data_IF_153722829944
#
_entry.id   IF_153722829944
#
_cell.length_a   1.000
_cell.length_b   1.000
_cell.length_c   1.000
_cell.angle_alpha   90.00
_cell.angle_beta   90.00
_cell.angle_gamma   90.00
#
_symmetry.space_group_name_H-M   'P 1'
#
loop_
_entity.id
_entity.type
_entity.pdbx_description
1 polymer ?
#
# COMPACT_ATOMS: atom_id res chain seq x y z
N UNK A 1 16.28 -15.72 13.67
CA UNK A 1 15.91 -14.51 12.48
C UNK A 1 15.98 -15.10 11.18
N UNK A 2 16.17 -16.60 10.59
CA UNK A 2 15.97 -16.90 8.93
C UNK A 2 14.24 -17.50 8.98
N UNK A 3 13.87 -17.71 9.58
CA UNK A 3 12.07 -18.42 10.56
C UNK A 3 11.24 -17.70 9.93
N UNK A 4 11.65 -16.11 10.48
CA UNK A 4 10.41 -15.44 9.95
C UNK A 4 9.91 -14.94 8.52
N UNK A 5 11.36 -14.63 7.98
CA UNK A 5 11.70 -14.37 6.56
C UNK A 5 11.41 -15.16 5.42
N UNK A 6 11.12 -16.39 5.83
CA UNK A 6 11.30 -17.40 4.90
C UNK A 6 9.52 -17.39 5.40
N UNK A 7 8.73 -17.22 6.45
CA UNK A 7 7.56 -17.58 6.53
C UNK A 7 6.71 -15.83 5.98
N UNK A 8 7.28 -15.04 5.81
CA UNK A 8 6.59 -13.95 5.45
C UNK A 8 6.88 -14.00 4.06
N UNK A 9 7.60 -14.24 3.69
CA UNK A 9 8.11 -14.04 1.66
C UNK A 9 7.39 -14.43 0.71
N UNK A 10 6.83 -15.88 1.33
CA UNK A 10 5.41 -16.87 0.40
C UNK A 10 4.36 -15.51 0.56
N UNK A 11 4.03 -15.20 1.83
CA UNK A 11 2.56 -14.45 1.88
C UNK A 11 2.66 -13.36 1.29
N UNK A 12 3.72 -12.45 1.27
CA UNK A 12 4.03 -10.89 0.58
C UNK A 12 3.66 -11.26 -1.02
N UNK A 13 4.76 -12.07 -1.59
CA UNK A 13 4.52 -13.11 -2.91
C UNK A 13 3.56 -13.43 -3.04
N UNK A 14 2.51 -14.05 -2.34
CA UNK A 14 1.00 -14.73 -3.09
C UNK A 14 0.62 -13.42 -2.73
N UNK A 15 0.33 -12.42 -2.18
CA UNK A 15 -0.29 -11.63 -1.87
C UNK A 15 -0.40 -10.09 -3.14
N UNK A 16 0.86 -10.21 -3.70
CA UNK A 16 1.02 -9.52 -4.75
C UNK A 16 0.87 -10.08 -6.36
N UNK A 17 1.02 -11.56 -6.06
CA UNK A 17 0.62 -12.36 -7.35
C UNK A 17 -0.63 -12.32 -7.51
N UNK A 18 -1.79 -12.65 -6.42
CA UNK A 18 -3.05 -12.50 -6.53
C UNK A 18 -3.29 -11.20 -7.02
N UNK A 19 -2.91 -10.15 -6.93
CA UNK A 19 -3.24 -8.70 -6.84
C UNK A 19 -3.34 -9.06 -8.15
N UNK A 20 -1.76 -9.05 -8.92
CA UNK A 20 -1.27 -8.67 -10.44
C UNK A 20 -2.37 -9.81 -11.25
N UNK A 21 -2.49 -10.86 -10.91
CA UNK A 21 -3.29 -12.05 -11.14
C UNK A 21 -4.94 -11.37 -11.56
N UNK A 22 -5.63 -10.96 -10.67
CA UNK A 22 -6.89 -10.10 -10.20
C UNK A 22 -6.93 -8.96 -11.26
N UNK A 23 -6.18 -8.74 -11.29
CA UNK A 23 -6.05 -7.13 -12.77
C UNK A 23 -5.93 -7.85 -13.98
N UNK A 24 -5.38 -8.87 -14.01
CA UNK A 24 -5.13 -9.57 -16.08
C UNK A 24 -6.27 -10.26 -16.03
N UNK A 25 -7.18 -10.77 -15.43
CA UNK A 25 -8.38 -11.25 -15.62
C UNK A 25 -9.95 -10.26 -15.69
N UNK A 26 -10.39 -9.79 -16.14
CA UNK A 26 -12.17 -9.63 -16.35
C UNK A 26 -12.28 -8.77 -16.60
N UNK A 27 -11.63 -7.68 -17.85
CA UNK A 27 -11.86 -6.19 -18.38
C UNK A 27 -11.35 -6.73 -19.41
N UNK A 28 -12.01 -6.60 -20.97
CA UNK A 28 -12.01 -6.18 -22.13
C UNK A 28 -12.04 -4.54 -22.10
N UNK A 29 -10.77 -3.75 -22.52
CA UNK A 29 -11.44 -2.42 -22.53
C UNK A 29 -12.04 -2.44 -23.70
N UNK A 30 -12.05 -0.58 -24.16
CA UNK A 30 -12.81 0.00 -25.46
C UNK A 30 -12.14 -0.90 -26.89
N UNK A 31 -13.41 -1.01 -27.68
CA UNK A 31 -12.66 -1.75 -28.70
C UNK A 31 -11.81 -0.95 -29.36
N UNK A 32 -10.79 -1.61 -29.85
CA UNK A 32 -9.75 -1.10 -31.01
C UNK A 32 -9.97 -1.08 -32.60
N UNK A 33 -10.90 -0.26 -32.64
CA UNK A 33 -11.38 0.02 -34.11
C UNK A 33 -10.46 0.01 -34.83
N UNK A 34 -9.41 1.20 -34.91
CA UNK A 34 -7.92 0.59 -35.89
C UNK A 34 -7.08 -0.41 -36.01
N UNK A 35 -7.04 -1.52 -34.66
CA UNK A 35 -6.70 -2.69 -34.69
C UNK A 35 -7.31 -3.85 -35.47
N UNK A 36 -8.66 -3.34 -35.33
CA UNK A 36 -10.22 -4.17 -35.75
C UNK A 36 -9.93 -4.29 -37.36
N UNK A 37 -10.23 -3.51 -37.70
CA UNK A 37 -10.65 -2.89 -39.49
C UNK A 37 -9.05 -3.39 -39.51
N UNK A 38 -7.68 -2.66 -39.13
CA UNK A 38 -6.49 -3.04 -39.66
C UNK A 38 -6.26 -5.07 -40.41
N UNK A 39 -6.70 -5.55 -38.97
CA UNK A 39 -7.06 -7.13 -39.07
C UNK A 39 -8.52 -7.32 -40.19
N UNK A 40 -9.25 -6.71 -40.08
CA UNK A 40 -10.45 -6.81 -41.18
C UNK A 40 -9.63 -6.89 -42.28
N UNK A 41 -8.96 -5.99 -43.12
CA UNK A 41 -8.53 -6.29 -43.83
C UNK A 41 -7.83 -7.16 -44.95
N UNK A 42 -7.27 -8.52 -44.29
CA UNK A 42 -6.82 -9.76 -44.66
C UNK A 42 -8.46 -10.38 -45.09
N UNK A 43 -9.51 -10.06 -44.65
CA UNK A 43 -10.37 -10.61 -44.67
C UNK A 43 -12.03 -9.84 -45.54
N UNK A 44 -10.88 -8.91 -46.49
CA UNK A 44 -12.07 -8.55 -47.53
C UNK A 44 -12.72 -7.20 -46.78
N UNK A 45 -11.88 -6.62 -45.45
CA UNK A 45 -12.31 -5.47 -44.77
C UNK A 45 -13.57 -5.50 -43.91
N UNK A 46 -14.40 -6.86 -43.43
CA UNK A 46 -15.33 -6.85 -42.87
C UNK A 46 -14.87 -7.38 -41.59
N UNK A 47 -14.81 -6.43 -40.74
CA UNK A 47 -14.67 -6.71 -39.43
C UNK A 47 -15.28 -8.26 -38.38
N UNK A 48 -14.95 -9.31 -38.80
CA UNK A 48 -15.26 -10.62 -38.63
C UNK A 48 -15.19 -10.81 -36.94
N UNK A 49 -14.19 -10.10 -36.46
CA UNK A 49 -13.34 -10.19 -35.14
C UNK A 49 -12.73 -8.85 -34.86
N UNK A 50 -13.80 -9.06 -33.66
CA UNK A 50 -13.33 -7.50 -32.55
C UNK A 50 -12.13 -7.27 -31.82
N UNK A 51 -11.37 -6.79 -31.97
CA UNK A 51 -10.13 -6.30 -31.26
C UNK A 51 -10.13 -5.21 -29.97
N UNK A 52 -10.53 -5.75 -28.68
CA UNK A 52 -10.16 -4.88 -27.40
C UNK A 52 -9.03 -4.61 -27.05
N UNK A 53 -8.57 -3.23 -26.77
CA UNK A 53 -7.89 -3.06 -26.15
C UNK A 53 -7.96 -3.64 -24.21
N UNK A 54 -6.32 -4.33 -24.20
CA UNK A 54 -6.49 -4.50 -22.88
C UNK A 54 -6.38 -3.59 -21.95
N UNK A 55 -7.07 -3.47 -20.63
CA UNK A 55 -7.32 -2.36 -19.77
C UNK A 55 -5.74 -2.50 -19.09
N UNK A 56 -4.57 -1.63 -19.64
CA UNK A 56 -3.54 -1.25 -19.06
C UNK A 56 -3.94 -1.25 -17.77
N UNK A 57 -3.65 -2.16 -16.18
CA UNK A 57 -4.15 -2.07 -15.03
C UNK A 57 -2.86 -0.53 -14.75
N UNK A 58 -3.38 0.81 -14.30
CA UNK A 58 -2.48 1.57 -13.67
C UNK A 58 -1.85 0.63 -12.35
N UNK A 59 -0.51 1.36 -12.41
CA UNK A 59 0.89 0.83 -11.73
C UNK A 59 -0.24 1.65 -9.74
N UNK A 60 -0.75 0.33 -9.15
CA UNK A 60 -1.01 0.69 -8.14
C UNK A 60 -0.46 2.11 -7.04
N UNK A 61 -0.49 2.65 -6.41
CA UNK A 61 -0.38 3.82 -5.55
C UNK A 61 -1.03 2.98 -4.40
N UNK A 62 0.06 2.41 -3.62
CA UNK A 62 -0.28 1.90 -2.32
C UNK A 62 0.49 2.62 -0.70
N UNK A 63 -0.88 2.85 -0.19
CA UNK A 63 -0.12 3.43 0.87
C UNK A 63 -0.29 2.71 1.97
N UNK A 64 0.24 2.44 2.95
CA UNK A 64 0.95 1.75 4.15
C UNK A 64 0.99 2.89 5.16
N UNK A 65 -0.38 2.48 6.16
CA UNK A 65 -0.35 3.22 7.58
C UNK A 65 -0.01 2.31 8.80
N UNK A 66 1.21 2.10 8.99
CA UNK A 66 1.01 0.92 10.16
C UNK A 66 1.95 1.65 11.85
N UNK A 67 1.17 1.22 12.35
CA UNK A 67 0.69 1.14 14.27
C UNK A 67 2.00 0.42 14.24
N UNK A 68 3.04 0.94 15.19
CA UNK A 68 4.42 0.38 15.89
C UNK A 68 4.14 0.71 17.41
N UNK A 69 3.37 1.70 17.37
CA UNK A 69 3.29 2.27 19.33
C UNK A 69 2.67 1.10 20.00
N UNK A 70 2.80 1.34 21.11
CA UNK A 70 2.41 0.33 22.23
C UNK A 70 2.72 -1.25 21.50
N UNK A 71 3.36 -1.37 21.05
CA UNK A 71 4.08 -2.71 20.64
C UNK A 71 5.21 -3.28 21.17
N UNK A 72 4.74 -4.27 21.39
CA UNK A 72 6.45 -5.56 22.26
C UNK A 72 7.24 -5.49 20.53
N UNK A 73 8.75 -5.37 21.41
CA UNK A 73 9.32 -5.28 19.94
C UNK A 73 9.18 -6.49 18.81
N UNK A 74 8.81 -7.47 19.42
CA UNK A 74 8.71 -8.56 18.15
C UNK A 74 7.26 -7.83 17.04
N UNK A 75 6.36 -7.86 17.65
CA UNK A 75 5.33 -7.03 16.63
C UNK A 75 5.15 -5.79 15.93
N UNK A 76 6.21 -4.62 16.40
CA UNK A 76 6.87 -3.73 15.96
C UNK A 76 8.05 -4.41 14.79
N UNK A 77 8.67 -5.22 14.88
CA UNK A 77 9.41 -6.02 13.74
C UNK A 77 9.17 -6.78 13.21
N UNK A 78 7.92 -7.09 13.23
CA UNK A 78 7.12 -7.61 12.41
C UNK A 78 6.19 -6.93 11.34
N UNK A 79 5.33 -6.18 12.01
CA UNK A 79 5.19 -4.56 10.67
C UNK A 79 6.21 -4.16 10.02
N UNK A 80 7.33 -3.99 10.29
CA UNK A 80 8.24 -3.23 9.53
C UNK A 80 8.61 -4.08 8.65
N UNK A 81 8.57 -5.49 9.02
CA UNK A 81 8.87 -6.63 8.02
C UNK A 81 8.27 -6.56 6.87
N UNK A 82 6.55 -6.78 6.94
CA UNK A 82 5.83 -6.62 6.21
C UNK A 82 5.85 -5.03 5.48
N UNK A 83 6.37 -3.78 6.03
CA UNK A 83 6.12 -2.53 4.88
C UNK A 83 7.26 -2.65 3.97
N UNK A 84 8.83 -3.28 4.79
CA UNK A 84 9.59 -3.48 3.58
C UNK A 84 9.19 -4.20 2.79
N UNK A 85 8.90 -5.38 3.13
CA UNK A 85 8.41 -6.48 1.64
C UNK A 85 7.30 -5.88 1.24
N UNK A 86 6.34 -4.95 1.20
CA UNK A 86 5.83 -3.73 0.46
C UNK A 86 6.40 -2.92 -0.56
N UNK A 87 6.95 -2.65 0.13
CA UNK A 87 7.92 -1.64 -0.84
C UNK A 87 8.82 -2.23 -1.59
N UNK A 88 9.88 -3.43 -1.53
CA UNK A 88 9.96 -3.96 -2.05
C UNK A 88 9.50 -4.44 -3.21
N UNK A 89 8.19 -5.06 -3.17
CA UNK A 89 6.87 -5.89 -3.89
C UNK A 89 6.83 -4.95 -5.01
N UNK A 90 6.30 -3.76 -4.94
CA UNK A 90 5.24 -2.65 -5.37
C UNK A 90 6.32 -1.22 -5.95
N UNK A 91 5.77 -1.05 -6.87
CA UNK A 91 6.81 -0.07 -7.77
C UNK A 91 6.43 1.30 -7.34
N UNK A 92 5.46 1.39 -6.23
CA UNK A 92 4.57 2.51 -5.84
C UNK A 92 4.04 3.11 -4.37
N UNK A 93 5.35 2.59 -4.08
CA UNK A 93 4.10 2.60 -2.09
C UNK A 93 5.03 3.70 -1.49
N UNK A 94 4.28 3.99 -0.69
CA UNK A 94 4.29 5.13 0.03
C UNK A 94 4.41 4.28 1.55
N UNK A 95 5.08 4.58 2.60
CA UNK A 95 4.62 4.20 3.67
C UNK A 95 4.94 5.08 5.26
N UNK A 96 3.89 5.35 5.82
CA UNK A 96 3.99 5.65 6.86
C UNK A 96 3.74 5.30 8.57
N UNK A 97 4.54 5.28 9.18
CA UNK A 97 4.78 4.40 10.24
C UNK A 97 4.21 5.76 11.78
N UNK A 98 3.33 5.39 12.81
CA UNK A 98 3.08 5.53 13.93
C UNK A 98 3.59 5.26 15.11
N UNK A 99 4.10 5.99 15.66
CA UNK A 99 4.66 5.95 17.36
C UNK A 99 3.97 6.70 18.36
N UNK A 100 4.32 7.97 18.18
CA UNK A 100 4.58 9.31 19.02
C UNK A 100 3.83 10.34 18.09
N UNK A 101 3.73 9.86 16.82
CA UNK A 101 3.63 11.01 16.14
C UNK A 101 3.77 9.84 14.85
N UNK A 102 3.29 10.82 13.34
CA UNK A 102 3.34 10.41 12.27
C UNK A 102 4.93 10.60 11.09
N UNK A 103 5.44 9.36 11.00
CA UNK A 103 6.32 9.88 10.03
C UNK A 103 6.53 8.94 8.75
N UNK A 104 6.61 9.77 7.65
CA UNK A 104 6.96 8.83 6.03
C UNK A 104 8.08 8.50 5.95
N UNK A 105 7.83 6.87 6.46
CA UNK A 105 9.27 6.14 6.17
C UNK A 105 9.69 5.25 4.76
N UNK A 106 9.09 5.93 3.53
CA UNK A 106 9.12 5.30 2.19
C UNK A 106 10.78 5.66 1.51
N UNK A 107 11.28 6.23 2.30
CA UNK A 107 12.56 6.52 1.56
C UNK A 107 13.83 5.63 2.74
N UNK A 108 13.77 5.05 3.59
CA UNK A 108 14.42 4.70 4.60
C UNK A 108 13.93 3.06 4.18
N UNK A 109 13.58 2.62 3.18
CA UNK A 109 13.34 1.44 2.51
C UNK A 109 14.02 1.11 0.68
N UNK A 110 14.00 2.37 0.30
CA UNK A 110 14.62 2.24 -0.92
C UNK A 110 16.45 2.42 -0.66
N UNK A 111 16.33 1.22 -1.68
CA UNK A 111 17.59 1.34 -2.01
C UNK A 111 18.33 0.33 -1.40
N UNK A 112 17.44 -0.47 0.15
CA UNK A 112 18.06 -1.27 1.31
C UNK A 112 17.99 -2.43 1.12
N UNK A 113 18.95 -3.33 1.03
CA UNK A 113 19.17 -4.53 0.69
C UNK A 113 18.95 -5.46 1.51
N UNK A 114 19.24 -5.13 3.28
CA UNK A 114 19.09 -5.38 4.23
C UNK A 114 18.23 -4.80 4.95
N UNK A 115 17.19 -5.53 5.26
CA UNK A 115 15.84 -4.98 5.68
C UNK A 115 16.25 -4.78 7.65
N UNK A 116 17.70 -5.31 7.66
CA UNK A 116 17.80 -5.04 9.37
C UNK A 116 18.67 -3.76 9.13
N UNK A 117 18.81 -3.10 8.52
CA UNK A 117 19.94 -2.14 8.49
C UNK A 117 18.64 -1.10 8.04
N UNK A 118 17.38 -1.32 7.21
CA UNK A 118 16.10 -0.73 6.74
C UNK A 118 15.84 0.15 7.87
N UNK A 119 15.37 -1.35 8.69
CA UNK A 119 14.92 -1.20 10.24
C UNK A 119 15.49 -0.49 11.39
N UNK A 120 16.52 -0.35 11.26
CA UNK A 120 17.82 0.21 12.62
C UNK A 120 17.70 1.77 12.28
N UNK A 121 17.49 2.15 10.88
CA UNK A 121 17.31 2.91 10.52
C UNK A 121 16.04 3.72 10.93
N UNK A 122 14.82 3.17 10.55
CA UNK A 122 13.33 3.71 11.21
C UNK A 122 13.54 3.48 12.84
N UNK A 123 13.82 3.02 13.00
CA UNK A 123 14.03 3.17 14.87
C UNK A 123 15.32 4.21 15.47
N UNK A 124 15.90 4.55 14.17
CA UNK A 124 17.10 5.31 14.70
C UNK A 124 16.78 6.81 14.20
N UNK A 125 16.26 7.34 13.22
CA UNK A 125 15.95 8.10 12.42
C UNK A 125 14.80 8.83 12.11
N UNK A 126 13.76 7.47 12.35
CA UNK A 126 12.26 8.53 12.02
C UNK A 126 11.89 8.91 13.19
N UNK A 127 11.52 10.57 13.06
CA UNK A 127 11.42 11.34 14.66
C UNK A 127 10.97 10.85 15.83
N UNK A 128 12.10 10.14 16.55
CA UNK A 128 12.38 9.67 17.87
C UNK A 128 11.35 10.85 19.39
N UNK A 129 10.41 10.45 19.44
CA UNK A 129 9.62 11.34 20.71
C UNK A 129 9.49 12.37 20.69
N UNK A 130 8.09 12.99 20.94
CA UNK A 130 7.89 13.96 21.84
C UNK A 130 7.52 13.45 23.08
N UNK A 131 8.08 14.23 23.79
CA UNK A 131 8.11 14.24 25.21
C UNK A 131 7.32 13.84 26.26
N UNK A 132 6.08 14.14 26.00
CA UNK A 132 5.22 13.39 26.66
C UNK A 132 4.34 11.75 26.46
N UNK A 133 4.42 10.84 27.00
CA UNK A 133 4.11 9.89 26.97
C UNK A 133 2.66 9.23 26.61
N UNK A 134 1.78 10.07 26.28
CA UNK A 134 0.28 9.89 25.55
C UNK A 134 0.23 9.86 24.11
N UNK A 135 0.30 8.26 23.80
CA UNK A 135 0.08 8.45 22.25
C UNK A 135 -1.35 8.18 21.72
N UNK A 136 -1.55 9.79 21.43
CA UNK A 136 -2.65 10.17 20.76
C UNK A 136 -2.62 9.52 19.43
N UNK A 137 -3.08 8.68 19.02
CA UNK A 137 -3.03 8.11 17.62
C UNK A 137 -4.34 8.84 16.95
N UNK A 138 -5.05 9.40 17.70
CA UNK A 138 -6.02 10.23 16.64
C UNK A 138 -5.32 11.60 15.86
N UNK A 139 -4.51 12.04 17.26
CA UNK A 139 -3.78 13.06 16.32
C UNK A 139 -2.60 12.50 15.26
N UNK A 140 -2.43 11.41 15.36
CA UNK A 140 -1.40 10.92 13.80
C UNK A 140 -2.49 10.80 13.17
N UNK A 141 -3.72 10.40 12.82
CA UNK A 141 -4.71 10.42 11.96
C UNK A 141 -5.22 11.63 11.43
N UNK A 142 -5.57 12.47 12.37
CA UNK A 142 -5.62 13.61 12.14
C UNK A 142 -4.19 14.36 11.08
N UNK A 143 -3.29 14.35 11.52
CA UNK A 143 -2.14 14.78 10.74
C UNK A 143 -1.86 13.92 9.23
N UNK A 144 -2.29 12.85 8.95
CA UNK A 144 -2.20 12.24 8.20
C UNK A 144 -2.89 12.62 7.24
N UNK A 145 -4.67 13.16 7.80
CA UNK A 145 -5.87 13.57 6.62
C UNK A 145 -5.40 15.13 5.96
N UNK A 146 -4.54 15.66 7.32
CA UNK A 146 -4.13 17.09 7.04
C UNK A 146 -3.21 17.07 5.40
N UNK A 147 -1.97 15.78 5.82
CA UNK A 147 -0.69 16.36 4.88
C UNK A 147 -0.87 15.84 3.71
N UNK A 148 -1.72 14.02 3.82
CA UNK A 148 -1.89 12.80 2.68
C UNK A 148 -2.93 12.59 2.36
N UNK A 149 -3.70 13.22 2.49
CA UNK A 149 -5.14 12.87 2.06
C UNK A 149 -5.87 12.58 1.00
N UNK A 150 -5.07 14.25 0.65
CA UNK A 150 -5.26 14.75 -1.14
C UNK A 150 -4.24 13.69 -2.17
N UNK A 151 -3.46 13.36 -1.45
CA UNK A 151 -2.90 12.54 -2.44
C UNK A 151 -3.52 10.85 -2.37
N UNK A 152 -4.69 10.78 -1.62
CA UNK A 152 -5.75 9.46 -1.67
C UNK A 152 -6.84 9.86 -3.17
N UNK A 153 -6.66 9.07 -3.85
CA UNK A 153 -7.64 9.26 -4.93
C UNK A 153 -8.14 7.65 -5.74
N UNK A 154 -8.79 7.62 -6.52
CA UNK A 154 -9.87 6.55 -6.97
C UNK A 154 -8.51 4.88 -7.50
N UNK A 155 -7.05 5.42 -7.57
CA UNK A 155 -6.41 4.51 -8.07
C UNK A 155 -5.86 4.09 -6.75
N UNK A 156 -5.42 4.66 -5.76
CA UNK A 156 -4.76 4.62 -4.23
C UNK A 156 -5.45 3.34 -3.80
N UNK A 157 -4.76 2.49 -3.44
CA UNK A 157 -4.99 1.08 -2.01
C UNK A 157 -4.24 1.76 -0.97
N UNK A 158 -4.93 1.81 0.02
CA UNK A 158 -4.51 1.76 1.54
C UNK A 158 -4.62 0.80 2.67
N UNK A 159 -3.42 0.68 3.13
CA UNK A 159 -3.15 -0.61 4.39
C UNK A 159 -2.79 -0.26 5.20
N UNK A 160 -3.99 -0.46 6.18
CA UNK A 160 -3.52 -0.26 7.74
C UNK A 160 -3.20 -1.48 8.37
N UNK A 161 -1.92 -1.32 9.09
CA UNK A 161 -1.44 -2.44 9.89
C UNK A 161 -1.13 -1.88 11.10
N UNK A 162 -1.78 -2.91 12.28
CA UNK A 162 -1.47 -2.97 13.86
C UNK A 162 -1.97 -3.48 14.23
N UNK A 163 -2.13 -3.63 15.92
CA UNK A 163 -2.36 -4.50 16.74
C UNK A 163 -3.73 -4.53 17.30
N UNK A 164 -4.86 -3.35 16.42
CA UNK A 164 -6.33 -3.58 16.62
C UNK A 164 -5.80 -3.36 18.60
N UNK A 165 -5.57 -3.49 19.37
CA UNK A 165 -5.82 -3.79 20.76
C UNK A 165 -6.31 -2.38 21.31
N UNK A 166 -5.80 -0.74 21.12
CA UNK A 166 -6.83 0.11 20.95
C UNK A 166 -7.36 0.52 20.46
N UNK A 167 -9.01 -0.05 20.54
CA UNK A 167 -9.67 0.40 19.06
C UNK A 167 -9.34 1.81 19.26
N UNK A 168 -8.88 2.91 17.55
CA UNK A 168 -9.67 3.74 17.51
C UNK A 168 -10.81 4.67 18.65
N UNK A 169 -10.42 5.23 19.30
CA UNK A 169 -10.91 6.27 20.04
C UNK A 169 -12.32 6.94 19.15
N UNK A 170 -13.55 6.82 19.36
CA UNK A 170 -14.68 7.13 18.67
C UNK A 170 -14.60 8.51 18.04
N UNK A 171 -13.59 9.18 18.31
CA UNK A 171 -13.48 10.46 18.13
C UNK A 171 -12.42 10.40 16.18
N UNK A 172 -11.68 9.44 16.23
CA UNK A 172 -11.33 10.11 14.62
C UNK A 172 -11.44 8.54 13.91
N UNK A 173 -12.76 8.01 13.65
CA UNK A 173 -13.25 7.54 12.83
C UNK A 173 -13.74 8.05 11.56
N UNK A 174 -13.85 8.99 11.58
CA UNK A 174 -14.39 10.20 10.38
C UNK A 174 -12.85 10.28 8.92
N UNK A 175 -12.07 10.29 9.71
CA UNK A 175 -10.43 9.91 8.77
C UNK A 175 -10.46 8.59 8.09
N UNK A 176 -10.30 7.64 8.62
CA UNK A 176 -10.91 6.01 8.20
C UNK A 176 -12.25 6.41 7.26
N UNK A 177 -13.40 7.24 7.39
CA UNK A 177 -13.95 6.64 6.49
C UNK A 177 -14.16 7.91 5.24
N UNK A 178 -13.32 9.50 5.55
CA UNK A 178 -12.50 9.79 4.20
C UNK A 178 -11.75 9.49 3.24
N UNK A 179 -10.77 8.48 3.83
CA UNK A 179 -9.82 7.30 3.32
C UNK A 179 -10.27 6.60 2.18
N UNK A 180 -11.75 5.88 2.90
CA UNK A 180 -12.90 4.85 2.46
C UNK A 180 -13.34 5.69 1.08
N UNK A 181 -13.56 6.53 1.48
CA UNK A 181 -14.50 7.42 0.45
C UNK A 181 -14.07 7.70 -0.93
N UNK A 182 -12.25 7.85 -0.59
CA UNK A 182 -11.60 8.51 -2.14
C UNK A 182 -10.67 7.35 -2.59
N UNK A 183 -10.17 6.53 -1.54
CA UNK A 183 -9.62 5.29 -2.05
C UNK A 183 -10.41 4.48 -2.39
N UNK A 184 -9.51 3.64 -3.72
CA UNK A 184 -10.17 2.28 -4.18
C UNK A 184 -10.99 1.45 -3.28
N UNK A 185 -9.40 1.13 -2.57
CA UNK A 185 -9.84 0.01 -1.40
C UNK A 185 -8.61 0.20 -0.09
N UNK A 186 -9.43 0.36 0.92
CA UNK A 186 -9.08 0.18 2.19
C UNK A 186 -8.96 -1.20 2.87
N UNK A 187 -7.58 -1.44 3.71
CA UNK A 187 -7.48 -2.64 3.91
C UNK A 187 -6.89 -2.76 5.22
N UNK A 188 -7.59 -3.41 6.26
CA UNK A 188 -7.37 -2.90 8.34
C UNK A 188 -7.34 -4.55 8.75
#
# INVERSE_FOLDING_TARGET
>A
MVALRRAIWPLTRKLAVRLARKRRHGRKGPLDFRRTVRHSLSYGGVPAEPKFKYPKPSKPEIMVIADISGSVAAFARFTLHLVYALNNQFSKVRSFVFIDGLDEVTDFFENVDDITEAIHRVNTEADVIWVDGHSDYGHAFEIFDERFAKDIGPKTTVIILGDARNNYHASQSWVIKNIEDKARKVFG
#
